data_IF_457454861156
#
_entry.id   IF_457454861156
#
_cell.length_a   1.000
_cell.length_b   1.000
_cell.length_c   1.000
_cell.angle_alpha   90.00
_cell.angle_beta   90.00
_cell.angle_gamma   90.00
#
_symmetry.space_group_name_H-M   'P 1'
#
loop_
_entity.id
_entity.type
_entity.pdbx_description
1 polymer ?
#
# COMPACT_ATOMS: atom_id res chain seq x y z
N UNK A 1 26.21 -8.36 30.41
CA UNK A 1 27.38 -6.85 31.19
C UNK A 1 26.67 -6.01 29.58
N UNK A 2 25.67 -5.18 30.18
CA UNK A 2 25.42 -4.11 29.04
C UNK A 2 26.73 -3.26 28.66
N UNK A 3 27.02 -3.27 27.49
CA UNK A 3 28.29 -2.10 26.84
C UNK A 3 27.75 -0.62 27.38
N UNK A 4 28.95 0.12 27.84
CA UNK A 4 28.72 1.74 28.24
C UNK A 4 27.90 2.45 27.23
N UNK A 5 26.95 3.60 27.17
CA UNK A 5 26.45 4.14 26.34
C UNK A 5 27.56 4.82 25.30
N UNK A 6 27.25 4.62 24.33
CA UNK A 6 28.18 5.47 23.52
C UNK A 6 28.14 6.58 23.34
N UNK A 7 29.57 7.20 23.40
CA UNK A 7 29.06 8.97 23.36
C UNK A 7 28.32 9.54 22.41
N UNK A 8 28.11 10.76 22.50
CA UNK A 8 27.69 11.38 21.05
C UNK A 8 28.28 11.53 19.63
N UNK A 9 29.88 11.67 20.18
CA UNK A 9 30.55 11.76 19.18
C UNK A 9 30.28 10.41 18.30
N UNK A 10 30.84 9.70 19.11
CA UNK A 10 30.48 8.12 18.24
C UNK A 10 29.38 7.79 18.21
N UNK A 11 28.21 8.32 18.49
CA UNK A 11 27.12 8.03 18.02
C UNK A 11 26.89 8.91 16.17
N UNK A 12 27.58 10.26 16.19
CA UNK A 12 27.97 11.15 14.97
C UNK A 12 28.77 10.15 14.09
N UNK A 13 30.34 9.77 14.37
CA UNK A 13 31.11 9.14 13.13
C UNK A 13 29.87 7.81 12.67
N UNK A 14 29.41 7.35 13.63
CA UNK A 14 28.65 5.80 13.17
C UNK A 14 27.69 6.35 11.90
N UNK A 15 26.98 6.94 12.62
CA UNK A 15 25.87 8.10 11.08
C UNK A 15 26.45 8.14 9.94
N UNK A 16 27.74 9.29 10.25
CA UNK A 16 28.11 9.57 8.83
C UNK A 16 28.91 8.32 8.39
N UNK A 17 29.67 7.29 8.71
CA UNK A 17 30.04 6.17 8.10
C UNK A 17 29.12 5.56 7.73
N UNK A 18 27.79 5.21 8.02
CA UNK A 18 26.59 4.65 7.38
C UNK A 18 25.96 5.48 6.02
N UNK A 19 25.75 6.81 6.70
CA UNK A 19 25.28 7.73 5.26
C UNK A 19 26.18 7.42 3.65
N UNK A 20 27.85 7.57 4.35
CA UNK A 20 28.55 7.59 3.45
C UNK A 20 28.77 6.49 2.96
N UNK A 21 28.66 5.11 3.55
CA UNK A 21 28.58 4.02 2.92
C UNK A 21 27.27 3.97 1.32
N UNK A 22 26.33 4.05 1.75
CA UNK A 22 25.13 3.70 1.07
C UNK A 22 23.86 5.57 1.11
N UNK A 23 23.81 6.47 0.66
CA UNK A 23 23.15 7.28 0.71
C UNK A 23 21.59 7.37 0.44
N UNK A 24 21.39 6.39 -0.35
CA UNK A 24 20.03 6.08 -1.14
C UNK A 24 19.24 5.13 -0.26
N UNK A 25 19.97 4.01 0.50
CA UNK A 25 19.56 3.04 1.12
C UNK A 25 19.35 3.65 2.86
N UNK A 26 20.20 4.75 2.34
CA UNK A 26 19.91 4.93 4.09
C UNK A 26 18.34 6.46 4.10
N UNK A 27 18.72 7.02 3.21
CA UNK A 27 17.62 7.08 2.66
C UNK A 27 16.15 6.98 2.69
N UNK A 28 16.01 5.91 2.19
CA UNK A 28 15.02 4.53 2.35
C UNK A 28 14.49 4.62 3.68
N UNK A 29 15.51 4.20 4.46
CA UNK A 29 15.31 3.64 5.88
C UNK A 29 14.78 4.95 6.39
N UNK A 30 14.92 6.00 5.91
CA UNK A 30 14.27 6.88 6.67
C UNK A 30 13.25 7.85 6.54
N UNK A 31 12.76 7.22 5.07
CA UNK A 31 11.82 7.22 4.29
C UNK A 31 10.38 6.39 4.63
N UNK A 32 11.05 4.99 4.94
CA UNK A 32 9.93 4.23 5.69
C UNK A 32 9.60 4.39 6.85
N UNK A 33 10.63 4.89 8.01
CA UNK A 33 10.50 4.92 9.45
C UNK A 33 9.57 6.08 9.59
N UNK A 34 9.82 7.39 8.58
CA UNK A 34 8.36 8.71 8.43
C UNK A 34 7.39 8.29 8.17
N UNK A 35 7.38 7.83 7.20
CA UNK A 35 5.75 7.20 6.75
C UNK A 35 5.36 6.31 7.87
N UNK A 36 6.00 5.06 8.43
CA UNK A 36 5.45 4.78 9.61
C UNK A 36 4.96 5.34 10.92
N UNK A 37 5.62 6.22 11.65
CA UNK A 37 5.69 7.64 12.45
C UNK A 37 4.45 8.27 11.80
N UNK A 38 4.20 8.70 10.79
CA UNK A 38 3.39 9.61 10.11
C UNK A 38 1.99 9.20 10.19
N UNK A 39 1.29 7.62 9.67
CA UNK A 39 0.85 6.93 9.79
C UNK A 39 -0.27 7.30 10.74
N UNK A 40 -1.66 7.58 11.04
CA UNK A 40 -2.85 7.15 12.28
C UNK A 40 -2.81 5.34 12.47
N UNK A 41 -2.29 4.93 11.55
CA UNK A 41 -1.72 3.20 12.38
C UNK A 41 -0.48 3.12 12.83
N UNK A 42 0.33 4.00 13.30
CA UNK A 42 1.98 3.77 13.61
C UNK A 42 1.90 2.76 14.84
N UNK A 43 1.06 2.73 15.47
CA UNK A 43 1.22 1.89 17.00
C UNK A 43 1.42 0.07 16.18
N UNK A 44 0.80 0.10 15.09
CA UNK A 44 0.77 -1.69 14.48
C UNK A 44 2.27 -0.94 12.79
N UNK A 45 2.47 -0.24 12.79
CA UNK A 45 3.34 0.25 11.54
C UNK A 45 4.67 0.30 12.01
N UNK A 46 4.67 1.54 13.10
CA UNK A 46 6.49 1.78 13.32
C UNK A 46 7.08 1.03 14.50
N UNK A 47 6.76 -0.45 14.28
CA UNK A 47 7.59 -1.79 15.12
C UNK A 47 8.88 -2.14 14.35
N UNK A 48 9.97 -1.61 14.81
CA UNK A 48 10.23 -1.64 16.15
C UNK A 48 9.92 -0.07 16.54
N UNK A 49 9.86 0.40 17.79
CA UNK A 49 9.60 1.59 17.92
C UNK A 49 10.86 2.31 18.72
N UNK A 50 11.47 4.03 18.70
CA UNK A 50 12.38 3.86 19.49
C UNK A 50 12.45 4.28 20.80
N UNK A 51 12.79 3.19 21.88
CA UNK A 51 12.60 3.68 22.98
C UNK A 51 13.05 4.75 24.26
N UNK A 52 14.09 5.54 23.67
CA UNK A 52 13.64 6.90 24.16
C UNK A 52 12.48 7.83 23.73
N UNK A 53 11.48 7.56 23.02
CA UNK A 53 10.28 8.24 23.17
C UNK A 53 9.33 7.44 23.81
N UNK A 54 9.35 6.13 24.70
CA UNK A 54 8.54 5.52 25.67
C UNK A 54 8.45 6.28 26.60
N UNK A 55 7.66 6.44 27.38
CA UNK A 55 7.17 7.58 28.86
C UNK A 55 5.92 6.77 29.04
N UNK A 56 6.43 6.40 30.53
CA UNK A 56 5.39 5.97 31.07
C UNK A 56 4.82 4.46 30.60
N UNK A 57 5.38 3.85 29.52
CA UNK A 57 4.78 2.81 28.98
C UNK A 57 4.45 3.33 27.36
N UNK A 58 4.16 4.88 27.66
CA UNK A 58 3.25 5.66 26.45
C UNK A 58 3.93 5.77 25.14
N UNK A 59 3.71 5.39 24.34
CA UNK A 59 4.62 5.74 22.89
C UNK A 59 4.13 7.34 22.83
N UNK A 60 5.20 8.14 23.14
CA UNK A 60 5.55 9.85 22.52
C UNK A 60 5.50 10.29 21.78
N UNK A 61 4.19 9.61 20.54
CA UNK A 61 4.35 9.74 18.96
C UNK A 61 4.59 11.65 18.82
N UNK A 62 3.79 12.15 19.50
CA UNK A 62 4.41 13.48 19.16
C UNK A 62 5.36 14.20 19.01
N UNK A 63 6.33 13.91 20.46
CA UNK A 63 7.75 14.23 20.37
C UNK A 63 8.44 13.75 19.54
N UNK A 64 8.55 12.26 18.75
CA UNK A 64 8.89 11.71 17.90
C UNK A 64 8.87 12.56 16.63
N UNK A 65 7.61 12.99 16.47
CA UNK A 65 7.60 13.61 14.92
C UNK A 65 7.74 15.08 14.85
N UNK A 66 8.15 15.33 16.38
CA UNK A 66 9.04 17.03 16.21
C UNK A 66 10.54 16.62 15.55
N UNK A 67 11.30 15.66 16.98
CA UNK A 67 12.13 15.47 16.11
C UNK A 67 12.52 15.19 14.93
N UNK A 68 11.37 14.32 14.14
CA UNK A 68 11.96 13.58 12.51
C UNK A 68 11.72 15.01 11.89
N UNK A 69 11.50 16.14 12.04
CA UNK A 69 10.93 17.23 11.43
C UNK A 69 12.59 18.30 11.59
N UNK A 70 13.17 18.09 12.74
CA UNK A 70 14.42 18.41 12.55
C UNK A 70 15.51 17.71 11.90
N UNK A 71 15.11 17.07 11.57
CA UNK A 71 16.36 15.63 10.61
C UNK A 71 16.55 16.57 8.56
N UNK A 72 17.43 16.92 8.81
CA UNK A 72 17.82 17.72 7.33
C UNK A 72 17.50 16.30 6.40
N UNK A 73 17.68 16.38 4.88
CA UNK A 73 18.19 15.75 4.12
C UNK A 73 19.33 14.97 3.99
N UNK A 74 19.13 13.83 3.57
CA UNK A 74 20.19 12.74 3.66
C UNK A 74 21.82 13.79 3.27
N UNK A 75 21.65 14.01 1.96
CA UNK A 75 22.86 15.20 1.17
C UNK A 75 23.37 15.89 2.02
N UNK A 76 23.15 16.83 3.13
CA UNK A 76 23.08 17.41 3.83
C UNK A 76 23.73 17.41 5.31
N UNK A 77 23.67 15.92 5.73
CA UNK A 77 23.53 15.60 6.97
C UNK A 77 25.25 15.51 7.23
N UNK A 78 26.18 14.75 5.82
CA UNK A 78 27.46 14.50 6.27
C UNK A 78 28.53 16.02 6.87
N UNK A 79 27.63 16.85 6.46
CA UNK A 79 28.24 18.90 6.84
C UNK A 79 27.37 19.03 8.23
N UNK A 80 25.67 19.07 7.97
CA UNK A 80 25.05 19.47 9.19
C UNK A 80 25.12 18.92 10.55
N UNK A 81 25.73 17.39 10.57
CA UNK A 81 26.04 16.45 11.90
C UNK A 81 26.33 17.27 12.92
N UNK A 82 27.39 17.75 13.01
CA UNK A 82 27.43 18.24 14.09
C UNK A 82 26.58 19.55 14.60
N UNK A 83 26.21 20.41 14.37
CA UNK A 83 24.75 21.06 14.56
C UNK A 83 23.53 20.24 14.52
N UNK A 84 23.09 19.17 14.68
CA UNK A 84 22.15 18.77 15.24
C UNK A 84 22.18 17.92 16.84
N UNK A 85 21.43 18.48 17.38
CA UNK A 85 20.75 18.34 19.02
C UNK A 85 21.33 16.45 18.93
N UNK A 86 21.24 16.56 20.52
CA UNK A 86 22.09 15.17 20.93
C UNK A 86 20.55 14.33 21.02
N UNK A 87 19.53 14.33 21.00
CA UNK A 87 18.18 13.61 20.73
C UNK A 87 18.00 13.79 18.93
N UNK A 88 17.97 14.31 18.31
CA UNK A 88 17.73 14.04 16.90
C UNK A 88 19.40 13.44 16.23
N UNK A 89 20.25 13.18 16.71
CA UNK A 89 21.61 12.39 16.79
C UNK A 89 21.41 10.83 17.15
N UNK A 90 20.62 10.77 18.37
CA UNK A 90 20.07 9.73 18.97
C UNK A 90 19.53 8.69 18.27
N UNK A 91 18.65 9.48 17.48
CA UNK A 91 17.22 8.71 16.89
C UNK A 91 17.71 8.41 15.22
N UNK A 92 18.66 9.33 15.01
CA UNK A 92 19.33 8.93 13.79
C UNK A 92 19.92 8.00 14.11
N UNK A 93 20.99 7.63 15.05
CA UNK A 93 21.53 6.25 15.44
C UNK A 93 21.29 5.48 15.82
N UNK A 94 19.81 5.51 16.52
CA UNK A 94 18.83 3.99 16.56
C UNK A 94 18.77 4.12 14.85
N UNK A 95 17.39 4.23 14.41
CA UNK A 95 17.03 4.06 13.03
C UNK A 95 18.37 3.38 12.18
N UNK A 96 19.47 4.18 11.94
CA UNK A 96 20.72 4.15 10.86
C UNK A 96 21.68 2.95 11.48
N UNK A 97 21.81 2.67 12.74
CA UNK A 97 22.87 1.76 13.29
C UNK A 97 22.51 1.15 14.28
N UNK A 98 21.50 1.08 14.84
CA UNK A 98 21.15 -0.17 15.73
C UNK A 98 19.68 -0.70 15.49
N UNK A 99 18.70 -0.13 14.72
CA UNK A 99 18.07 -0.91 13.47
C UNK A 99 18.91 -1.01 11.88
N UNK A 100 20.32 -1.14 11.83
CA UNK A 100 20.95 -1.40 10.82
C UNK A 100 20.43 -2.84 9.88
N UNK A 101 19.72 -3.94 10.70
CA UNK A 101 19.53 -4.98 10.16
C UNK A 101 17.59 -5.17 9.68
N UNK A 102 17.57 -6.17 8.72
CA UNK A 102 18.21 -6.30 7.86
C UNK A 102 19.16 -4.91 6.52
N UNK A 103 20.16 -5.21 6.32
CA UNK A 103 21.04 -4.48 5.83
C UNK A 103 20.15 -3.84 4.28
N UNK A 104 19.99 -3.10 3.77
CA UNK A 104 19.16 -2.05 2.90
C UNK A 104 20.84 -2.16 1.57
N UNK A 105 20.84 -2.95 0.61
CA UNK A 105 21.99 -1.96 -0.65
C UNK A 105 20.80 -1.66 -1.53
N UNK A 106 21.92 -0.45 -1.96
CA UNK A 106 20.96 -0.11 -3.43
C UNK A 106 21.56 -0.64 -4.71
N UNK A 107 20.87 -1.18 -5.36
CA UNK A 107 20.99 -1.96 -6.77
C UNK A 107 21.34 -0.80 -7.79
N UNK A 108 21.94 -0.71 -8.54
CA UNK A 108 22.75 -0.22 -9.54
C UNK A 108 21.59 -0.31 -10.89
N UNK A 109 21.06 0.71 -11.54
CA UNK A 109 20.33 0.55 -12.66
C UNK A 109 20.97 -0.45 -13.61
N UNK A 110 22.40 -1.00 -14.05
CA UNK A 110 22.45 -1.69 -15.00
C UNK A 110 22.16 -2.83 -14.52
N UNK A 111 21.80 -3.50 -13.28
CA UNK A 111 21.49 -4.92 -12.45
C UNK A 111 19.42 -4.95 -12.48
N UNK A 112 19.28 -3.79 -12.52
CA UNK A 112 17.86 -3.65 -12.26
C UNK A 112 16.62 -4.70 -13.01
N UNK A 113 17.43 -5.35 -14.54
CA UNK A 113 17.02 -6.06 -15.65
C UNK A 113 16.94 -7.38 -14.53
N UNK A 114 18.33 -7.62 -14.04
CA UNK A 114 18.09 -8.74 -13.69
C UNK A 114 17.85 -9.55 -12.02
N UNK A 115 17.25 -8.30 -11.81
CA UNK A 115 16.24 -8.70 -10.47
C UNK A 115 15.09 -8.62 -10.98
N UNK A 116 14.60 -7.93 -11.87
CA UNK A 116 13.35 -8.06 -12.65
C UNK A 116 13.21 -9.54 -12.72
N UNK A 117 13.90 -9.84 -13.50
CA UNK A 117 14.03 -11.15 -14.05
C UNK A 117 14.20 -12.74 -13.33
N UNK A 118 14.38 -12.28 -12.01
CA UNK A 118 14.19 -13.49 -10.79
C UNK A 118 12.60 -14.09 -10.67
N UNK A 119 11.62 -12.87 -11.33
CA UNK A 119 10.53 -12.97 -12.12
C UNK A 119 9.98 -12.62 -12.66
N UNK A 120 9.63 -13.21 -13.85
CA UNK A 120 9.23 -12.79 -15.02
C UNK A 120 7.77 -12.64 -14.97
N UNK A 121 7.40 -11.48 -15.52
CA UNK A 121 5.59 -10.94 -16.05
C UNK A 121 5.65 -11.16 -16.85
N UNK A 122 4.40 -11.22 -17.49
CA UNK A 122 3.80 -11.12 -18.60
C UNK A 122 2.95 -10.03 -19.30
N UNK A 123 2.41 -9.67 -17.94
CA UNK A 123 1.45 -8.54 -18.09
C UNK A 123 3.09 -6.86 -18.35
N UNK A 124 2.47 -5.62 -18.87
CA UNK A 124 3.62 -4.85 -18.83
C UNK A 124 3.08 -4.11 -17.50
N UNK A 125 3.99 -3.69 -17.13
CA UNK A 125 4.25 -3.04 -15.46
C UNK A 125 4.83 -1.92 -15.67
N UNK A 126 4.95 -0.88 -14.88
CA UNK A 126 5.54 0.22 -14.80
C UNK A 126 6.88 -0.01 -13.79
N UNK A 127 8.04 0.09 -14.25
CA UNK A 127 9.30 0.07 -14.06
C UNK A 127 9.67 0.98 -12.81
N UNK A 128 10.20 0.39 -11.61
CA UNK A 128 10.07 1.17 -10.76
C UNK A 128 11.89 2.50 -10.61
N UNK A 129 11.45 3.46 -10.14
CA UNK A 129 12.69 4.49 -10.20
C UNK A 129 13.97 3.73 -9.22
N UNK A 130 14.06 3.03 -8.74
CA UNK A 130 14.88 2.82 -7.38
C UNK A 130 15.06 1.00 -6.97
N UNK A 131 15.79 0.40 -6.56
CA UNK A 131 15.76 -1.17 -6.67
C UNK A 131 16.84 -1.29 -5.18
N UNK A 132 16.33 -1.69 -3.77
CA UNK A 132 17.04 -2.03 -3.39
C UNK A 132 17.01 -3.65 -2.57
N UNK A 133 18.19 -4.06 -2.36
CA UNK A 133 18.20 -5.56 -1.92
C UNK A 133 17.88 -5.45 -0.25
N UNK A 134 17.42 -6.43 -0.01
CA UNK A 134 17.60 -7.01 1.55
C UNK A 134 18.19 -7.83 1.98
N UNK A 135 19.32 -7.55 2.79
CA UNK A 135 20.34 -8.60 3.13
C UNK A 135 20.46 -8.64 4.27
N UNK A 136 19.96 -9.98 4.37
CA UNK A 136 20.06 -10.39 6.15
C UNK A 136 20.93 -11.07 6.48
N UNK A 137 21.17 -11.98 7.68
CA UNK A 137 22.47 -12.46 8.12
C UNK A 137 22.47 -13.98 8.57
N UNK A 138 23.21 -14.35 7.89
CA UNK A 138 22.89 -16.50 8.11
C UNK A 138 22.87 -16.70 9.13
N UNK A 139 22.89 -15.98 10.41
CA UNK A 139 22.64 -16.13 11.92
C UNK A 139 21.33 -15.84 12.40
N UNK A 140 20.41 -14.64 11.72
CA UNK A 140 19.07 -14.38 11.48
C UNK A 140 18.21 -15.80 11.42
N UNK A 141 17.08 -15.28 12.71
CA UNK A 141 16.17 -16.70 12.76
C UNK A 141 15.49 -16.96 11.93
N UNK A 142 14.51 -15.77 10.99
CA UNK A 142 13.95 -16.15 10.24
C UNK A 142 14.66 -16.64 8.43
N UNK A 143 16.08 -15.80 8.79
CA UNK A 143 16.47 -16.64 7.09
C UNK A 143 16.94 -18.30 7.88
N UNK A 144 17.84 -18.44 8.49
CA UNK A 144 17.64 -19.91 9.61
C UNK A 144 16.54 -20.77 8.91
N UNK A 145 15.39 -19.96 9.66
CA UNK A 145 13.91 -20.73 9.13
C UNK A 145 13.88 -20.99 7.42
N UNK A 146 13.66 -19.93 7.32
CA UNK A 146 13.83 -20.41 5.74
C UNK A 146 14.47 -21.17 5.01
N UNK A 147 16.02 -20.95 4.75
CA UNK A 147 17.17 -21.74 4.07
C UNK A 147 16.59 -23.52 4.76
N UNK A 148 15.82 -23.83 6.03
CA UNK A 148 15.81 -25.04 6.42
C UNK A 148 14.83 -25.81 5.21
N UNK A 149 13.71 -24.49 5.28
CA UNK A 149 12.43 -24.86 4.46
C UNK A 149 13.08 -25.23 2.53
N UNK A 150 13.98 -24.50 2.56
CA UNK A 150 14.49 -24.25 1.41
C UNK A 150 15.51 -25.08 0.55
N UNK A 151 16.17 -26.25 1.73
CA UNK A 151 16.97 -27.29 1.46
C UNK A 151 15.81 -28.23 1.04
N UNK A 152 14.42 -28.34 1.57
CA UNK A 152 13.68 -29.38 1.10
C UNK A 152 13.13 -29.52 0.02
N UNK A 153 12.57 -27.58 -0.46
CA UNK A 153 11.69 -27.55 -1.08
C UNK A 153 12.14 -26.39 -2.34
N UNK A 154 11.73 -26.40 -3.61
CA UNK A 154 12.34 -25.37 -4.73
C UNK A 154 12.14 -23.90 -3.92
N UNK A 155 12.68 -22.96 -4.19
CA UNK A 155 12.64 -21.24 -4.04
C UNK A 155 11.51 -21.11 -5.41
N UNK A 156 11.13 -20.16 -5.24
CA UNK A 156 10.42 -19.09 -6.45
C UNK A 156 10.37 -17.94 -6.05
N UNK A 157 10.37 -17.08 -6.96
CA UNK A 157 10.07 -14.94 -6.42
C UNK A 157 8.93 -15.04 -6.86
N UNK A 158 7.80 -14.32 -6.22
CA UNK A 158 7.28 -13.71 -6.32
C UNK A 158 7.04 -11.91 -6.08
N UNK A 159 6.04 -11.25 -6.26
CA UNK A 159 5.71 -9.84 -5.97
C UNK A 159 5.15 -9.75 -4.55
N UNK A 160 4.67 -8.55 -3.44
CA UNK A 160 3.74 -8.16 -2.78
C UNK A 160 3.70 -6.56 -2.53
N UNK A 161 2.65 -6.47 -2.94
CA UNK A 161 1.81 -5.02 -2.86
C UNK A 161 1.57 -4.78 -1.47
N UNK A 162 1.51 -3.37 -0.99
CA UNK A 162 1.46 -3.16 0.19
C UNK A 162 1.63 -1.51 0.47
N UNK A 163 0.92 -0.99 1.66
CA UNK A 163 1.29 0.38 1.61
C UNK A 163 2.44 0.92 2.22
N UNK A 164 2.83 2.00 2.14
CA UNK A 164 4.43 2.81 2.20
C UNK A 164 4.68 2.47 4.30
N UNK A 165 3.83 2.98 4.58
CA UNK A 165 3.97 2.92 6.00
C UNK A 165 3.95 1.42 6.55
N UNK A 166 3.76 0.43 6.08
CA UNK A 166 3.86 -1.05 6.62
C UNK A 166 5.20 -1.67 6.65
N UNK A 167 5.90 -0.90 5.52
CA UNK A 167 7.31 -1.78 5.10
C UNK A 167 8.45 -0.96 6.14
N UNK A 168 8.39 -0.61 7.49
CA UNK A 168 9.15 -0.44 8.17
C UNK A 168 9.03 -1.66 8.61
N UNK A 169 7.88 -2.11 9.30
CA UNK A 169 7.60 -3.24 10.31
C UNK A 169 7.93 -4.84 9.15
N UNK A 170 7.54 -4.60 7.85
CA UNK A 170 7.86 -5.95 6.79
C UNK A 170 9.36 -5.48 6.90
N UNK A 171 10.12 -4.39 7.00
CA UNK A 171 11.71 -4.99 6.57
C UNK A 171 12.50 -5.60 7.96
N UNK A 172 11.66 -5.49 8.99
CA UNK A 172 12.05 -5.66 10.66
C UNK A 172 11.54 -7.12 11.28
N UNK A 173 10.03 -7.40 10.95
CA UNK A 173 9.68 -8.55 11.16
C UNK A 173 9.02 -9.69 9.93
N UNK A 174 9.45 -9.28 9.06
CA UNK A 174 9.31 -9.92 7.26
C UNK A 174 7.83 -9.62 7.11
N UNK A 175 7.00 -10.52 6.21
CA UNK A 175 5.44 -10.12 6.24
C UNK A 175 4.89 -11.39 7.18
N UNK A 176 3.97 -10.89 7.59
CA UNK A 176 3.19 -11.75 8.90
C UNK A 176 1.47 -11.70 8.24
N UNK A 177 1.31 -12.76 8.40
CA UNK A 177 0.33 -13.53 7.46
C UNK A 177 -1.26 -12.73 8.17
N UNK A 178 -1.05 -12.92 9.60
CA UNK A 178 -2.17 -12.30 10.65
C UNK A 178 -2.38 -10.75 10.36
N UNK A 179 -1.18 -10.29 10.21
CA UNK A 179 -1.33 -8.84 9.93
C UNK A 179 -1.89 -8.67 8.43
N UNK A 180 -1.97 -9.37 7.63
CA UNK A 180 -2.69 -9.39 6.15
C UNK A 180 -4.29 -9.64 6.65
N UNK A 181 -4.74 -8.47 5.62
CA UNK A 181 -6.34 -8.40 5.50
C UNK A 181 -6.89 -10.19 5.15
N UNK A 182 -7.55 -11.01 5.60
CA UNK A 182 -8.02 -11.97 4.89
C UNK A 182 -9.14 -11.59 3.76
N UNK A 183 -8.43 -11.94 2.53
CA UNK A 183 -9.61 -12.00 1.30
C UNK A 183 -9.92 -13.36 1.06
N UNK A 184 -10.20 -13.40 -0.84
CA UNK A 184 -10.88 -14.39 -1.33
C UNK A 184 -10.11 -16.26 -0.77
N UNK A 185 -9.21 -15.76 -0.39
CA UNK A 185 -8.42 -17.20 0.03
C UNK A 185 -8.05 -17.53 1.13
N UNK A 186 -8.65 -17.06 2.07
CA UNK A 186 -8.61 -17.27 3.46
C UNK A 186 -7.77 -16.28 4.03
N UNK A 187 -6.69 -17.12 5.44
CA UNK A 187 -5.45 -16.21 5.75
C UNK A 187 -4.46 -16.52 5.66
N UNK A 188 -3.50 -15.36 5.13
CA UNK A 188 -1.90 -15.98 4.66
C UNK A 188 -1.27 -14.95 4.18
N UNK A 189 -0.02 -14.92 3.36
CA UNK A 189 0.65 -14.06 2.97
C UNK A 189 0.47 -14.22 1.50
N UNK A 190 -0.54 -12.99 0.80
CA UNK A 190 -0.74 -12.99 -0.39
C UNK A 190 0.53 -12.52 -1.61
N UNK A 191 0.80 -13.30 -2.34
CA UNK A 191 1.78 -12.50 -3.51
C UNK A 191 1.08 -13.17 -4.10
N UNK A 192 2.30 -12.63 -5.86
CA UNK A 192 1.39 -12.27 -7.03
C UNK A 192 2.40 -12.44 -8.11
N UNK A 193 3.02 -13.51 -9.12
CA UNK A 193 4.04 -13.66 -10.00
C UNK A 193 3.98 -12.26 -11.15
N UNK A 194 2.88 -11.51 -11.08
CA UNK A 194 2.84 -10.15 -12.10
C UNK A 194 3.19 -8.78 -10.86
N UNK A 195 4.19 -8.43 -11.43
CA UNK A 195 4.12 -6.97 -10.62
C UNK A 195 3.21 -5.96 -11.22
N UNK A 196 2.32 -5.81 -12.16
CA UNK A 196 1.31 -4.99 -12.03
C UNK A 196 0.15 -5.32 -11.44
N UNK A 197 -0.15 -6.51 -10.87
CA UNK A 197 -1.12 -6.88 -9.48
C UNK A 197 -0.97 -6.23 -8.35
N UNK A 198 0.84 -6.58 -8.00
CA UNK A 198 1.09 -5.73 -7.04
C UNK A 198 1.03 -4.57 -6.64
N UNK A 199 1.59 -3.54 -7.86
CA UNK A 199 1.14 -2.16 -8.03
C UNK A 199 0.11 -1.79 -7.86
N UNK A 200 -1.20 -2.67 -8.01
CA UNK A 200 -2.63 -2.02 -7.11
C UNK A 200 -2.42 -1.92 -5.97
N UNK A 201 -1.70 -2.86 -5.32
CA UNK A 201 -2.14 -3.29 -3.59
C UNK A 201 -0.43 -1.87 -2.79
N UNK A 202 0.18 -1.19 -3.49
CA UNK A 202 1.32 -0.33 -3.32
C UNK A 202 0.40 0.77 -3.79
N UNK A 203 -0.36 1.78 -2.99
CA UNK A 203 -0.46 3.07 -3.82
C UNK A 203 0.39 3.87 -2.91
N UNK A 204 0.40 4.93 -3.55
CA UNK A 204 1.54 5.89 -3.29
C UNK A 204 0.95 6.64 -2.02
N UNK A 205 2.21 6.38 -1.19
CA UNK A 205 2.11 7.00 0.21
C UNK A 205 2.89 8.33 0.47
N UNK A 206 2.22 9.12 1.17
CA UNK A 206 3.34 10.13 2.11
C UNK A 206 4.87 9.41 2.75
N UNK A 207 6.01 9.95 1.68
CA UNK A 207 7.13 9.36 2.50
C UNK A 207 7.94 10.11 3.46
N UNK A 208 9.33 10.87 3.01
CA UNK A 208 9.64 11.65 4.53
C UNK A 208 9.90 13.15 3.18
N UNK A 209 9.21 14.45 3.71
CA UNK A 209 9.35 15.67 2.78
C UNK A 209 10.76 15.87 2.31
N UNK A 210 11.78 15.65 2.75
CA UNK A 210 12.72 15.91 2.71
C UNK A 210 14.19 14.59 1.90
N UNK A 211 13.46 13.51 1.05
CA UNK A 211 14.08 12.54 0.82
C UNK A 211 14.38 12.89 -0.34
N UNK A 212 15.44 12.15 -1.36
CA UNK A 212 16.22 12.23 -2.93
C UNK A 212 15.40 11.43 -3.60
N UNK A 213 14.73 10.69 -2.91
CA UNK A 213 13.73 8.95 -3.70
C UNK A 213 12.67 9.60 -4.05
N UNK A 214 11.85 10.66 -3.43
CA UNK A 214 10.99 11.22 -3.88
C UNK A 214 9.71 11.88 -2.29
N UNK A 215 8.36 12.54 -2.80
CA UNK A 215 8.21 12.99 -1.38
C UNK A 215 6.50 11.83 -1.01
N UNK A 216 6.42 11.47 -2.54
CA UNK A 216 5.45 10.31 -2.45
C UNK A 216 5.94 8.69 -3.05
N UNK A 217 5.91 8.10 -2.33
CA UNK A 217 6.68 6.62 -2.71
C UNK A 217 5.15 5.72 -2.46
N UNK A 218 5.45 5.13 -3.51
CA UNK A 218 5.07 3.70 -3.65
C UNK A 218 5.53 2.20 -3.36
N UNK A 219 5.68 1.42 -2.76
CA UNK A 219 7.02 0.34 -2.76
C UNK A 219 6.36 -1.15 -2.73
N UNK A 220 7.25 -1.37 -3.83
CA UNK A 220 6.49 -3.27 -3.65
C UNK A 220 7.70 -3.97 -3.09
N UNK A 221 7.75 -5.45 -2.59
CA UNK A 221 9.03 -6.69 -1.96
C UNK A 221 8.76 -7.13 -3.29
N UNK A 222 9.79 -7.48 -3.70
CA UNK A 222 9.88 -8.83 -4.35
C UNK A 222 10.30 -10.22 -3.45
N UNK A 223 9.75 -10.93 -3.29
CA UNK A 223 9.97 -11.48 -2.07
C UNK A 223 10.50 -13.09 -2.95
N UNK A 224 11.37 -13.77 -2.50
CA UNK A 224 12.00 -15.50 -2.48
C UNK A 224 10.83 -15.79 -1.15
N UNK A 225 10.08 -17.08 -1.83
CA UNK A 225 9.20 -17.83 -1.48
C UNK A 225 9.48 -19.53 -1.38
N UNK A 226 9.81 -20.50 -0.59
CA UNK A 226 9.56 -21.93 -0.30
C UNK A 226 8.30 -22.03 -1.12
N UNK A 227 8.25 -23.05 -2.26
CA UNK A 227 7.28 -23.85 -2.85
C UNK A 227 6.54 -25.12 -2.46
N UNK A 228 5.95 -24.93 -0.93
CA UNK A 228 5.90 -26.46 0.19
C UNK A 228 4.43 -26.84 -0.06
N UNK A 229 3.87 -27.79 -1.11
CA UNK A 229 2.68 -27.82 -1.43
C UNK A 229 1.68 -27.86 -0.14
N UNK A 230 2.04 -28.54 1.06
CA UNK A 230 1.09 -28.21 2.46
C UNK A 230 0.73 -26.73 2.91
N UNK A 231 1.59 -25.79 2.46
CA UNK A 231 1.51 -24.33 3.09
C UNK A 231 1.18 -23.51 1.50
N UNK A 232 1.64 -23.43 0.50
CA UNK A 232 1.49 -22.71 -0.48
C UNK A 232 0.35 -23.22 -1.74
N UNK A 233 -0.52 -22.00 -1.40
CA UNK A 233 -1.35 -22.30 -2.74
C UNK A 233 -0.93 -21.33 -3.80
N UNK A 234 -0.79 -22.06 -5.34
CA UNK A 234 -0.85 -21.45 -6.54
C UNK A 234 -2.04 -21.89 -7.26
N UNK A 235 -2.41 -20.48 -7.92
CA UNK A 235 -3.47 -20.75 -8.79
C UNK A 235 -2.91 -20.36 -10.21
N UNK A 236 -2.44 -20.89 -11.03
CA UNK A 236 -2.26 -21.47 -12.32
C UNK A 236 -2.88 -21.40 -13.35
N UNK A 237 -3.57 -20.78 -14.41
CA UNK A 237 -4.58 -20.81 -15.19
C UNK A 237 -5.01 -22.22 -15.65
N UNK A 238 -5.86 -23.30 -14.94
CA UNK A 238 -6.22 -24.27 -16.12
C UNK A 238 -6.69 -24.08 -17.26
N UNK A 239 -6.19 -23.91 -18.40
CA UNK A 239 -6.69 -24.16 -19.62
C UNK A 239 -7.29 -25.34 -20.15
N UNK A 240 -8.52 -25.14 -19.36
CA UNK A 240 -9.56 -26.09 -19.46
C UNK A 240 -10.13 -26.80 -21.38
N UNK A 241 -10.02 -27.59 -21.56
CA UNK A 241 -10.79 -27.46 -22.93
C UNK A 241 -12.48 -26.95 -22.65
N UNK A 242 -12.30 -26.58 -24.03
CA UNK A 242 -14.37 -25.96 -24.32
C UNK A 242 -15.00 -27.60 -23.50
N UNK A 243 -15.87 -26.79 -22.60
CA UNK A 243 -16.96 -27.98 -22.45
C UNK A 243 -17.62 -28.38 -23.26
N UNK A 244 -17.89 -29.72 -23.43
CA UNK A 244 -19.24 -30.15 -24.69
C UNK A 244 -20.43 -29.60 -23.90
N UNK A 245 -21.46 -29.59 -24.78
CA UNK A 245 -22.61 -29.05 -25.19
C UNK A 245 -23.55 -30.10 -24.87
N UNK A 246 -24.62 -30.36 -23.53
CA UNK A 246 -25.29 -30.22 -23.97
C UNK A 246 -26.28 -30.62 -22.51
N UNK A 247 -27.40 -29.90 -22.33
CA UNK A 247 -28.79 -29.91 -22.04
C UNK A 247 -28.74 -30.14 -20.11
N UNK A 248 -29.62 -29.59 -19.74
CA UNK A 248 -29.90 -29.19 -18.19
C UNK A 248 -31.02 -29.80 -17.41
N UNK A 249 -31.01 -29.73 -15.82
CA UNK A 249 -31.73 -30.33 -15.03
C UNK A 249 -31.60 -29.47 -13.58
N UNK A 250 -32.33 -28.93 -13.20
CA UNK A 250 -32.13 -28.12 -11.29
C UNK A 250 -33.01 -28.90 -10.16
N UNK A 251 -33.01 -28.99 -9.00
CA UNK A 251 -31.72 -27.56 -8.27
C UNK A 251 -30.65 -28.88 -7.50
N UNK A 252 -31.22 -28.73 -6.49
CA UNK A 252 -31.91 -28.31 -5.09
C UNK A 252 -31.14 -27.17 -4.20
N UNK A 253 -31.07 -26.84 -3.10
CA UNK A 253 -30.67 -25.48 -1.86
C UNK A 253 -30.12 -26.28 -0.36
N UNK A 254 -29.18 -25.68 -0.02
CA UNK A 254 -29.26 -25.54 1.14
C UNK A 254 -27.76 -23.79 1.52
N UNK A 255 -28.36 -22.46 2.30
CA UNK A 255 -28.65 -22.50 3.03
C UNK A 255 -27.91 -21.53 4.49
N UNK A 256 -27.61 -20.50 4.38
CA UNK A 256 -27.48 -19.43 5.69
C UNK A 256 -25.85 -19.52 5.55
N UNK A 257 -25.68 -17.99 5.45
CA UNK A 257 -24.86 -17.44 7.51
C UNK A 257 -24.50 -16.13 6.95
N UNK A 258 -24.95 -14.98 7.04
CA UNK A 258 -25.13 -13.31 7.03
C UNK A 258 -24.03 -13.12 7.89
N UNK A 259 -23.08 -12.11 7.33
CA UNK A 259 -22.21 -11.45 8.47
C UNK A 259 -21.60 -10.25 7.84
N UNK A 260 -21.50 -9.01 8.42
CA UNK A 260 -21.33 -7.69 7.24
C UNK A 260 -19.80 -7.04 7.03
N UNK A 261 -19.99 -7.45 5.74
CA UNK A 261 -18.70 -6.88 4.81
C UNK A 261 -18.74 -6.27 3.08
N UNK A 262 -19.84 -5.82 3.66
CA UNK A 262 -20.78 -4.53 2.46
C UNK A 262 -19.83 -3.53 1.94
N UNK A 263 -18.53 -3.15 2.24
CA UNK A 263 -17.68 -2.01 1.71
C UNK A 263 -16.53 -2.37 1.05
N UNK A 264 -16.29 -3.62 -0.35
CA UNK A 264 -15.37 -3.75 -1.05
C UNK A 264 -15.45 -4.44 -2.13
N UNK A 265 -16.93 -4.89 -2.37
CA UNK A 265 -17.38 -5.67 -3.43
C UNK A 265 -17.46 -4.80 -4.93
N UNK A 266 -17.84 -3.33 -4.64
CA UNK A 266 -17.90 -2.39 -5.87
C UNK A 266 -16.92 -2.20 -7.40
N UNK A 267 -16.54 -3.23 -7.66
CA UNK A 267 -15.21 -3.16 -8.26
C UNK A 267 -14.57 -4.03 -9.28
N UNK A 268 -15.40 -5.20 -8.79
CA UNK A 268 -15.04 -6.98 -9.44
C UNK A 268 -16.27 -7.31 -9.70
N UNK A 269 -16.84 -6.44 -10.91
CA UNK A 269 -18.11 -6.82 -11.71
C UNK A 269 -17.80 -8.12 -12.81
N UNK A 270 -18.12 -9.23 -12.64
CA UNK A 270 -18.79 -9.74 -13.64
C UNK A 270 -18.22 -11.83 -13.82
N UNK A 271 -17.39 -12.01 -12.64
CA UNK A 271 -17.05 -13.34 -12.62
C UNK A 271 -16.60 -13.71 -11.25
N UNK A 272 -16.62 -14.90 -10.35
CA UNK A 272 -16.21 -15.24 -9.31
C UNK A 272 -14.74 -15.55 -10.05
N UNK A 273 -14.17 -15.44 -10.81
CA UNK A 273 -12.56 -15.42 -11.34
C UNK A 273 -11.26 -15.43 -10.55
N UNK A 274 -10.89 -15.98 -9.91
CA UNK A 274 -9.40 -15.59 -9.12
C UNK A 274 -8.99 -14.58 -10.27
N UNK A 275 -8.11 -13.45 -10.49
CA UNK A 275 -7.06 -12.96 -10.73
C UNK A 275 -6.18 -13.50 -11.04
N UNK A 276 -5.05 -13.52 -11.94
CA UNK A 276 -4.37 -14.20 -12.88
C UNK A 276 -3.38 -14.38 -11.33
N UNK A 277 -2.33 -15.88 -11.31
CA UNK A 277 -1.19 -16.25 -10.60
C UNK A 277 -0.78 -15.72 -9.19
N UNK A 278 -1.96 -15.64 -8.53
CA UNK A 278 -2.08 -15.63 -7.20
C UNK A 278 -1.33 -16.60 -6.30
N UNK A 279 -0.26 -16.70 -5.09
CA UNK A 279 0.05 -17.21 -4.62
C UNK A 279 0.06 -17.33 -3.08
N UNK A 280 -0.63 -17.89 -2.27
CA UNK A 280 -1.05 -17.57 -1.00
C UNK A 280 0.18 -18.43 0.59
N UNK A 281 0.80 -18.26 0.62
CA UNK A 281 2.07 -18.92 1.54
C UNK A 281 1.09 -18.65 3.48
N UNK A 282 0.95 -20.22 3.58
CA UNK A 282 1.07 -20.16 5.24
C UNK A 282 1.25 -19.96 6.40
N UNK A 283 2.53 -20.04 5.69
CA UNK A 283 3.20 -20.18 7.10
C UNK A 283 4.24 -18.56 6.73
N UNK A 284 4.57 -18.16 7.41
CA UNK A 284 5.54 -16.93 7.55
C UNK A 284 7.28 -17.49 7.18
N UNK A 285 7.72 -18.36 8.00
CA UNK A 285 9.00 -18.96 7.83
C UNK A 285 9.15 -19.61 6.11
N UNK A 286 8.56 -19.47 5.10
CA UNK A 286 8.07 -19.82 4.19
C UNK A 286 9.03 -18.25 3.14
N UNK A 287 9.10 -17.26 3.54
CA UNK A 287 8.65 -16.08 2.59
C UNK A 287 9.97 -15.20 3.30
N UNK A 288 10.89 -14.92 2.33
CA UNK A 288 11.34 -13.51 2.40
C UNK A 288 11.61 -12.14 1.69
N UNK A 289 11.76 -11.30 2.16
CA UNK A 289 11.55 -10.50 1.12
C UNK A 289 13.28 -9.99 0.72
N UNK A 290 13.45 -9.95 -0.45
CA UNK A 290 14.74 -10.39 -0.93
C UNK A 290 15.34 -8.86 -1.50
N UNK A 291 14.16 -8.09 -2.35
CA UNK A 291 14.63 -6.80 -2.75
C UNK A 291 12.85 -5.85 -2.63
N UNK A 292 13.27 -4.44 -2.72
CA UNK A 292 12.28 -3.50 -2.39
C UNK A 292 12.31 -2.60 -3.68
N UNK A 293 11.11 -2.88 -4.74
CA UNK A 293 11.28 -1.89 -5.73
C UNK A 293 10.40 -0.45 -5.49
N UNK A 294 11.19 0.54 -5.33
CA UNK A 294 10.37 1.75 -5.23
C UNK A 294 10.14 2.77 -6.38
N UNK A 295 9.01 3.24 -6.22
CA UNK A 295 8.10 4.42 -7.45
C UNK A 295 7.98 5.75 -6.47
N UNK A 296 8.95 6.11 -6.98
CA UNK A 296 9.49 7.73 -6.67
C UNK A 296 8.55 8.61 -6.79
N UNK A 297 7.72 9.95 -6.63
CA UNK A 297 7.64 10.97 -7.19
C UNK A 297 7.51 12.12 -6.55
N UNK A 298 7.70 13.49 -7.14
CA UNK A 298 7.85 14.34 -6.33
C UNK A 298 6.29 15.32 -6.56
N UNK A 299 6.21 16.53 -6.08
CA UNK A 299 4.76 16.77 -6.03
C UNK A 299 4.61 17.69 -7.00
N UNK A 300 5.32 18.19 -7.78
CA UNK A 300 5.43 18.42 -8.60
C UNK A 300 4.93 18.03 -10.28
N UNK A 301 5.18 16.25 -9.98
CA UNK A 301 5.03 15.86 -11.27
C UNK A 301 3.85 15.37 -11.61
N UNK A 302 3.09 15.03 -10.15
CA UNK A 302 1.34 14.71 -10.83
C UNK A 302 0.56 15.68 -11.82
N UNK A 303 0.62 16.53 -11.93
CA UNK A 303 0.31 17.35 -12.94
C UNK A 303 -0.06 16.69 -14.34
N UNK A 304 1.97 16.12 -14.77
CA UNK A 304 1.36 15.36 -16.00
C UNK A 304 1.25 13.97 -16.34
N UNK A 305 0.56 13.47 -15.64
CA UNK A 305 1.19 11.18 -15.50
C UNK A 305 -0.37 11.49 -16.17
N UNK A 306 -0.97 11.83 -16.93
CA UNK A 306 -2.67 11.89 -17.53
C UNK A 306 -1.99 12.16 -19.24
N UNK A 307 -1.17 12.13 -20.14
CA UNK A 307 -0.65 11.84 -21.08
C UNK A 307 0.05 10.84 -21.62
N UNK A 308 -0.79 10.01 -22.66
CA UNK A 308 -0.09 8.46 -22.89
C UNK A 308 1.29 7.95 -23.66
N UNK A 309 1.77 6.66 -23.39
CA UNK A 309 2.60 6.41 -24.28
C UNK A 309 3.01 6.65 -25.90
N UNK A 310 3.74 7.30 -26.64
CA UNK A 310 4.32 7.05 -27.62
C UNK A 310 5.45 7.82 -28.64
N UNK A 311 6.05 6.62 -28.66
CA UNK A 311 7.05 6.64 -29.70
C UNK A 311 8.45 7.25 -29.60
N UNK A 312 9.39 7.43 -30.02
CA UNK A 312 10.90 7.27 -29.81
C UNK A 312 11.60 8.35 -30.74
N UNK A 313 12.93 8.53 -30.66
CA UNK A 313 13.67 9.09 -31.89
C UNK A 313 14.28 10.78 -32.36
N UNK A 314 15.28 10.40 -31.85
CA UNK A 314 16.29 11.68 -32.46
C UNK A 314 15.74 12.87 -32.68
N UNK A 315 17.00 13.74 -32.49
CA UNK A 315 17.18 15.63 -32.48
C UNK A 315 17.39 15.45 -34.16
N UNK A 316 16.87 16.24 -35.08
CA UNK A 316 17.07 17.33 -35.95
C UNK A 316 16.24 18.16 -36.33
N UNK A 317 16.30 19.78 -36.83
CA UNK A 317 15.61 20.54 -37.05
C UNK A 317 14.81 21.36 -36.49
N UNK A 318 15.91 22.29 -35.68
CA UNK A 318 15.47 23.53 -35.61
C UNK A 318 15.79 24.88 -36.91
N UNK A 319 14.67 24.40 -37.20
CA UNK A 319 13.82 25.75 -38.58
C UNK A 319 12.42 25.53 -38.91
N UNK A 320 12.10 26.63 -39.10
CA UNK A 320 10.47 27.07 -39.22
C UNK A 320 9.77 26.94 -38.04
N UNK A 321 9.88 28.07 -37.44
CA UNK A 321 9.27 28.35 -36.79
C UNK A 321 7.73 29.37 -37.43
N UNK A 322 6.93 29.17 -36.77
CA UNK A 322 4.89 29.56 -37.29
C UNK A 322 4.50 29.93 -35.95
N UNK A 323 3.26 30.55 -35.94
CA UNK A 323 3.08 31.28 -34.75
C UNK A 323 1.69 29.73 -34.67
N UNK A 324 1.34 29.56 -33.74
CA UNK A 324 0.54 28.14 -33.84
C UNK A 324 -0.81 28.88 -32.78
N UNK A 325 -1.61 29.57 -33.41
CA UNK A 325 -2.97 30.04 -32.69
C UNK A 325 -3.52 28.80 -31.51
N UNK A 326 -2.97 29.51 -30.19
CA UNK A 326 -3.90 28.65 -29.01
C UNK A 326 -5.23 28.13 -29.34
N UNK A 327 -6.14 27.08 -29.34
CA UNK A 327 -7.62 26.98 -29.10
C UNK A 327 -7.81 27.36 -27.34
N UNK A 328 -8.53 28.51 -27.48
CA UNK A 328 -8.80 29.17 -25.43
C UNK A 328 -9.72 27.67 -25.54
N UNK A 329 -9.41 26.73 -24.51
CA UNK A 329 -10.19 26.56 -23.70
C UNK A 329 -11.09 26.86 -22.82
N UNK A 330 -11.89 27.83 -22.64
CA UNK A 330 -12.83 28.79 -22.10
C UNK A 330 -13.82 27.87 -21.17
N UNK A 331 -13.81 27.55 -20.19
CA UNK A 331 -14.54 26.50 -19.31
C UNK A 331 -15.88 27.23 -19.35
N UNK A 332 -17.18 27.07 -20.42
CA UNK A 332 -18.34 27.47 -19.84
C UNK A 332 -19.28 27.41 -18.72
N UNK A 333 -19.26 28.51 -17.92
CA UNK A 333 -20.00 28.12 -16.45
C UNK A 333 -18.91 28.03 -15.64
N UNK A 334 -18.55 29.43 -14.47
CA UNK A 334 -17.94 28.84 -13.40
C UNK A 334 -18.80 28.04 -12.70
N UNK A 335 -17.62 27.03 -11.45
CA UNK A 335 -18.84 26.34 -10.37
C UNK A 335 -20.36 27.15 -9.83
N UNK A 336 -21.47 26.74 -9.66
CA UNK A 336 -22.57 27.43 -8.74
C UNK A 336 -21.63 27.42 -7.23
N UNK A 337 -22.32 28.99 -6.87
CA UNK A 337 -21.50 29.30 -5.79
C UNK A 337 -21.93 28.37 -4.75
N UNK A 338 -22.98 27.16 -4.72
CA UNK A 338 -22.86 26.35 -3.91
C UNK A 338 -22.38 25.17 -3.64
N UNK A 339 -21.60 24.56 -5.23
CA UNK A 339 -20.56 23.76 -4.86
C UNK A 339 -19.43 24.30 -4.83
N UNK A 340 -18.75 25.36 -5.05
CA UNK A 340 -17.54 26.30 -4.20
C UNK A 340 -17.79 26.92 -2.48
N UNK A 341 -19.10 26.97 -2.31
CA UNK A 341 -19.34 26.85 -0.58
C UNK A 341 -19.17 25.51 -0.27
N UNK A 342 -19.36 24.18 -0.98
CA UNK A 342 -19.24 23.13 -0.41
C UNK A 342 -18.04 22.80 -0.30
N UNK A 343 -16.63 23.03 -1.41
CA UNK A 343 -15.60 22.62 -1.18
C UNK A 343 -14.81 23.65 -0.49
N UNK A 344 -15.33 24.93 0.00
CA UNK A 344 -14.46 25.56 0.96
C UNK A 344 -14.68 24.93 2.79
N UNK A 345 -16.32 24.90 2.49
CA UNK A 345 -16.92 24.32 4.19
C UNK A 345 -16.88 22.67 4.66
N UNK A 346 -15.75 21.91 4.17
CA UNK A 346 -15.47 20.38 3.99
C UNK A 346 -16.07 19.91 5.35
N UNK A 347 -15.77 20.51 6.54
CA UNK A 347 -16.01 20.26 8.11
C UNK A 347 -17.54 20.13 8.45
N UNK A 348 -17.82 21.47 8.21
CA UNK A 348 -19.66 21.73 8.24
C UNK A 348 -20.31 20.92 7.38
N UNK A 349 -20.10 20.44 6.39
CA UNK A 349 -20.58 19.54 5.17
C UNK A 349 -19.92 18.04 6.02
N UNK A 350 -19.47 17.90 6.58
CA UNK A 350 -18.93 16.76 7.63
C UNK A 350 -19.96 16.25 8.73
N UNK A 351 -19.86 17.51 9.67
CA UNK A 351 -20.76 17.26 10.69
C UNK A 351 -22.06 17.11 10.20
N UNK A 352 -22.79 18.11 9.75
CA UNK A 352 -23.99 18.09 8.86
C UNK A 352 -24.48 16.93 8.58
N UNK A 353 -23.64 16.04 7.40
CA UNK A 353 -23.74 14.44 6.97
C UNK A 353 -23.84 13.83 8.22
N UNK A 354 -23.03 13.76 9.45
CA UNK A 354 -22.92 13.25 10.33
C UNK A 354 -24.17 13.29 11.17
N UNK A 355 -24.73 13.97 11.32
CA UNK A 355 -25.95 14.79 12.36
C UNK A 355 -26.85 14.29 11.91
N UNK A 356 -27.10 14.53 10.10
CA UNK A 356 -28.31 13.67 9.03
C UNK A 356 -28.35 12.04 9.27
N UNK A 357 -26.75 10.95 9.52
CA UNK A 357 -26.98 10.12 9.51
C UNK A 357 -27.19 9.53 11.20
N UNK A 358 -27.04 10.25 12.12
CA UNK A 358 -27.44 10.00 13.19
C UNK A 358 -29.14 10.34 13.61
N UNK A 359 -29.42 11.27 12.86
CA UNK A 359 -30.86 11.55 12.74
C UNK A 359 -31.81 10.16 12.25
N UNK A 360 -31.35 10.06 10.99
CA UNK A 360 -32.00 8.40 10.08
C UNK A 360 -31.54 7.53 11.02
N UNK A 361 -30.82 6.80 11.56
CA UNK A 361 -30.58 5.88 12.30
C UNK A 361 -31.81 6.62 13.44
N UNK A 362 -31.93 7.14 14.42
CA UNK A 362 -32.79 7.61 15.28
C UNK A 362 -34.36 7.65 14.75
N UNK A 363 -34.34 8.10 13.64
CA UNK A 363 -35.37 7.65 13.05
C UNK A 363 -36.31 5.92 12.88
N UNK A 364 -35.48 5.53 12.45
CA UNK A 364 -35.61 3.79 11.88
C UNK A 364 -35.51 3.66 13.03
N UNK A 365 -34.86 3.89 14.01
CA UNK A 365 -35.17 3.23 15.63
C UNK A 365 -36.07 3.65 15.80
N UNK A 366 -36.80 4.71 15.70
CA UNK A 366 -37.94 4.84 16.47
C UNK A 366 -39.75 4.17 16.35
N UNK A 367 -40.63 3.49 16.91
CA UNK A 367 -41.62 3.22 16.89
C UNK A 367 -42.41 3.86 16.17
N UNK A 368 -42.15 4.96 15.87
CA UNK A 368 -43.15 5.92 14.44
C UNK A 368 -43.13 5.50 12.80
N UNK A 369 -41.75 5.11 13.29
CA UNK A 369 -41.19 4.68 11.83
C UNK A 369 -41.67 3.13 10.91
N UNK A 370 -42.23 2.21 12.23
CA UNK A 370 -43.16 1.26 11.55
C UNK A 370 -44.62 2.01 10.90
N UNK A 371 -45.37 2.67 11.78
CA UNK A 371 -46.29 3.44 11.06
C UNK A 371 -46.33 4.49 9.47
N UNK A 372 -44.98 4.74 10.09
CA UNK A 372 -44.69 5.58 7.89
C UNK A 372 -44.28 4.83 7.07
N UNK A 373 -43.77 3.47 8.16
CA UNK A 373 -43.98 2.52 7.03
C UNK A 373 -45.07 1.98 6.19
N UNK A 374 -45.93 1.59 7.70
CA UNK A 374 -47.08 1.22 7.18
C UNK A 374 -48.06 2.24 6.18
N UNK A 375 -48.06 3.29 5.91
CA UNK A 375 -49.12 4.43 6.02
C UNK A 375 -48.12 4.57 4.48
N UNK A 376 -46.84 4.17 4.01
CA UNK A 376 -46.14 4.44 2.64
C UNK A 376 -46.48 2.61 1.95
N UNK A 377 -46.48 1.70 2.17
CA UNK A 377 -46.85 0.88 1.58
C UNK A 377 -48.99 0.24 1.52
N UNK A 378 -49.03 0.97 1.97
CA UNK A 378 -50.56 1.26 2.45
C UNK A 378 -50.99 2.40 0.65
N UNK A 379 -49.64 3.20 0.85
CA UNK A 379 -49.93 4.37 -0.50
C UNK A 379 -49.57 3.48 -1.90
N UNK A 380 -48.69 3.13 -1.84
CA UNK A 380 -47.39 2.03 -2.64
C UNK A 380 -48.56 1.05 -3.47
N UNK A 381 -49.21 0.14 -2.23
CA UNK A 381 -50.47 -0.76 -2.57
C UNK A 381 -51.48 0.27 -3.65
N UNK A 382 -51.67 1.08 -2.68
CA UNK A 382 -53.40 2.13 -4.11
C UNK A 382 -52.48 2.34 -4.90
N UNK A 383 -51.52 2.68 -5.31
CA UNK A 383 -50.95 2.92 -6.44
C UNK A 383 -50.54 2.04 -7.76
N UNK A 384 -50.19 0.61 -6.47
CA UNK A 384 -49.99 -0.41 -7.53
C UNK A 384 -51.81 -0.61 -8.12
N UNK A 385 -52.70 -1.02 -7.45
CA UNK A 385 -54.20 -0.86 -7.70
C UNK A 385 -54.42 -0.36 -8.37
N UNK A 386 -54.31 0.88 -8.83
CA UNK A 386 -54.62 1.79 -9.73
C UNK A 386 -54.02 2.48 -11.12
N UNK A 387 -52.69 1.26 -11.17
CA UNK A 387 -51.62 1.13 -12.00
C UNK A 387 -51.89 -0.40 -12.50
N UNK A 388 -52.17 -1.43 -12.36
CA UNK A 388 -52.54 -2.68 -12.64
C UNK A 388 -53.53 -3.24 -12.95
N UNK A 389 -54.84 -2.40 -12.62
CA UNK A 389 -55.97 -2.63 -12.07
C UNK A 389 -56.64 -3.68 -12.94
N UNK A 390 -57.19 -4.59 -11.70
CA UNK A 390 -57.70 -6.03 -11.95
C UNK A 390 -59.07 -5.95 -12.38
N UNK A 391 -59.13 -6.60 -13.88
CA UNK A 391 -59.80 -6.66 -14.79
C UNK A 391 -60.73 -7.98 -14.17
N UNK A 392 -61.31 -8.02 -13.36
CA UNK A 392 -61.97 -9.32 -12.73
C UNK A 392 -63.19 -9.34 -13.95
N UNK A 393 -63.10 -10.54 -14.46
CA UNK A 393 -63.94 -10.94 -15.26
C UNK A 393 -65.03 -11.18 -14.88
N UNK A 394 -66.05 -10.65 -15.67
CA UNK A 394 -67.83 -11.25 -15.71
C UNK A 394 -67.73 -12.18 -16.38
N UNK A 395 -68.20 -13.36 -15.76
CA UNK A 395 -69.78 -14.34 -16.08
C UNK A 395 -70.42 -15.05 -14.87
#
# INVERSE_FOLDING_TARGET
>A
MELPPLSIEAKRLLVLKTIIHDPAATDLRLSLFVSAAKSFRYDSCLQPFPPDFIVNGEKSIDQLCRVLETIPPVADLPTGLAALDDQTVGLLHWILCRQARPVLRTVPKTEHDAVLGKCPCYAKYAMPSHIFEVVFRENNSSERAFQQHAGEFRTRHAFHGSRLFNFHSILHYGLQQHLNKVSLFGEGIYLSAELQVSQMFSPNGSGWNRSTLGTHLACVALCEYVDNPNYVKSQEETTSPPPPTDDGTTPPTSSTSDGPSSFMSASLNGTGSFPERYILVKNNELVQVRYLLLYGSTKESNNNTTALAGSASSAVDALYALPVRQPSYQMRHPPSRFIQWIANNKGFVLIGGYVGLLLIVGFINSRNAHFVKEMFLQKLNHVYNAVLGYRGTRE
#
